data_IF_946425690775
#
_entry.id   IF_946425690775
#
_cell.length_a   1.000
_cell.length_b   1.000
_cell.length_c   1.000
_cell.angle_alpha   90.00
_cell.angle_beta   90.00
_cell.angle_gamma   90.00
#
_symmetry.space_group_name_H-M   'P 1'
#
loop_
_entity.id
_entity.type
_entity.pdbx_description
1 polymer ?
#
# COMPACT_ATOMS: atom_id res chain seq x y z
N UNK A 1 -6.66 -3.38 18.31
CA UNK A 1 -6.50 -3.20 16.27
C UNK A 1 -5.35 -1.99 16.61
N UNK A 2 -4.77 -1.89 15.75
CA UNK A 2 -3.39 -0.67 15.64
C UNK A 2 -4.25 0.39 15.48
N UNK A 3 -4.07 1.32 16.67
CA UNK A 3 -4.99 2.57 16.45
C UNK A 3 -3.96 3.73 15.44
N UNK A 4 -4.65 3.90 14.60
CA UNK A 4 -4.01 4.89 13.48
C UNK A 4 -4.85 6.11 13.35
N UNK A 5 -3.65 7.18 12.99
CA UNK A 5 -4.23 8.53 12.25
C UNK A 5 -3.50 8.67 10.61
N UNK A 6 -4.84 8.97 10.22
CA UNK A 6 -4.21 9.68 8.65
C UNK A 6 -3.98 10.80 8.26
N UNK A 7 -2.77 10.84 7.91
CA UNK A 7 -2.48 12.47 7.88
C UNK A 7 -2.62 13.41 6.51
N UNK A 8 -2.36 12.30 5.56
CA UNK A 8 -2.47 12.26 3.79
C UNK A 8 -3.17 11.43 3.33
N UNK A 9 -3.89 11.76 1.76
CA UNK A 9 -4.12 10.87 1.67
C UNK A 9 -4.57 11.16 -0.02
N UNK A 10 -4.07 10.61 -0.77
CA UNK A 10 -4.22 10.38 -2.46
C UNK A 10 -4.45 9.51 -3.21
N UNK A 11 -4.97 9.54 -4.02
CA UNK A 11 -5.58 8.61 -4.99
C UNK A 11 -5.46 8.35 -6.74
N UNK A 12 -4.90 8.01 -7.39
CA UNK A 12 -4.79 7.86 -8.74
C UNK A 12 -5.36 6.77 -9.60
N UNK A 13 -6.06 6.50 -11.03
CA UNK A 13 -6.65 5.50 -11.67
C UNK A 13 -5.43 4.67 -12.64
N UNK A 14 -5.57 3.40 -12.32
CA UNK A 14 -5.13 2.46 -12.94
C UNK A 14 -6.01 2.26 -14.29
N UNK A 15 -6.36 3.07 -15.63
CA UNK A 15 -7.48 2.63 -16.41
C UNK A 15 -6.35 1.52 -17.30
N UNK A 16 -6.60 0.44 -17.64
CA UNK A 16 -5.49 -0.32 -18.20
C UNK A 16 -5.98 -0.63 -20.00
N UNK A 17 -7.35 -0.02 -20.28
CA UNK A 17 -7.25 0.40 -21.41
C UNK A 17 -6.84 1.81 -21.49
N UNK A 18 -5.63 2.45 -21.36
CA UNK A 18 -5.64 3.62 -21.63
C UNK A 18 -3.97 3.59 -21.54
N UNK A 19 -3.32 4.65 -22.01
CA UNK A 19 -1.91 5.17 -22.69
C UNK A 19 -1.05 4.78 -21.10
N UNK A 20 -2.06 5.65 -20.34
CA UNK A 20 -0.87 6.12 -19.26
C UNK A 20 -1.89 6.21 -18.05
N UNK A 21 -1.67 6.02 -16.98
CA UNK A 21 -2.12 6.54 -15.56
C UNK A 21 -2.56 7.84 -15.66
N UNK A 22 -3.65 7.82 -15.23
CA UNK A 22 -4.66 9.35 -14.96
C UNK A 22 -4.19 9.46 -13.06
N UNK A 23 -3.25 10.51 -12.99
CA UNK A 23 -2.47 10.81 -12.12
C UNK A 23 -2.92 12.29 -11.45
N UNK A 24 -3.14 12.66 -10.29
CA UNK A 24 -3.78 13.98 -9.46
C UNK A 24 -2.59 14.43 -8.83
N UNK A 25 -2.38 15.72 -8.46
CA UNK A 25 -1.37 16.89 -7.70
C UNK A 25 -2.09 17.46 -6.68
N UNK A 26 -3.21 17.15 -6.59
CA UNK A 26 -4.15 17.54 -5.05
C UNK A 26 -4.23 16.40 -4.02
N UNK A 27 -4.08 16.35 -2.76
CA UNK A 27 -4.38 15.78 -1.67
C UNK A 27 -5.83 15.76 -1.50
N UNK A 28 -6.15 14.96 -1.41
CA UNK A 28 -7.47 14.98 -0.52
C UNK A 28 -7.92 15.95 0.99
N UNK A 29 -8.54 16.86 0.96
CA UNK A 29 -8.51 17.33 1.87
C UNK A 29 -9.36 16.32 3.10
N UNK A 30 -8.66 16.02 3.91
CA UNK A 30 -9.35 14.86 4.74
C UNK A 30 -10.43 15.44 5.66
N UNK A 31 -10.81 16.98 5.81
CA UNK A 31 -11.45 17.36 6.92
C UNK A 31 -13.37 17.38 5.92
N UNK A 32 -13.04 17.70 4.74
CA UNK A 32 -14.16 17.17 3.60
C UNK A 32 -14.41 15.86 3.46
N UNK A 33 -13.61 14.82 3.61
CA UNK A 33 -13.96 13.24 3.49
C UNK A 33 -14.90 12.94 4.70
N UNK A 34 -16.17 11.97 4.32
CA UNK A 34 -16.97 11.45 5.30
C UNK A 34 -16.19 10.75 6.25
N UNK A 35 -16.34 10.85 7.62
CA UNK A 35 -15.97 10.11 8.53
C UNK A 35 -15.78 8.49 8.24
N UNK A 36 -17.36 8.21 7.72
CA UNK A 36 -16.87 6.64 7.73
C UNK A 36 -16.31 5.76 6.13
N UNK A 37 -15.81 6.98 5.15
CA UNK A 37 -14.30 6.79 4.50
C UNK A 37 -12.76 6.83 4.99
N UNK A 38 -12.90 7.50 6.59
CA UNK A 38 -11.66 7.86 7.01
C UNK A 38 -11.93 6.38 7.48
N UNK A 39 -13.28 6.17 8.40
CA UNK A 39 -12.64 4.52 9.16
C UNK A 39 -12.93 3.57 8.04
N UNK A 40 -13.49 3.44 7.18
CA UNK A 40 -13.23 2.46 6.35
C UNK A 40 -11.51 2.23 6.27
N UNK A 41 -10.70 2.95 5.69
CA UNK A 41 -9.34 3.39 4.95
C UNK A 41 -8.91 2.79 6.45
N UNK A 42 -9.16 3.41 7.77
CA UNK A 42 -8.74 3.34 9.10
C UNK A 42 -8.54 1.69 9.34
N UNK A 43 -9.83 1.19 9.41
CA UNK A 43 -10.37 -0.16 9.58
C UNK A 43 -9.57 -1.50 8.03
N UNK A 44 -9.34 -0.90 7.37
CA UNK A 44 -8.66 -1.91 6.03
C UNK A 44 -7.57 -2.02 6.88
N UNK A 45 -6.77 -1.01 6.74
CA UNK A 45 -4.92 -0.92 7.31
C UNK A 45 -4.67 -2.07 8.22
N UNK A 46 -5.65 -1.38 9.56
CA UNK A 46 -5.34 -2.00 10.75
C UNK A 46 -5.70 -3.51 10.86
N UNK A 47 -6.78 -3.80 9.71
CA UNK A 47 -6.79 -5.56 10.00
C UNK A 47 -6.25 -6.06 8.87
N UNK A 48 -5.64 -5.57 7.44
CA UNK A 48 -4.52 -5.86 6.62
C UNK A 48 -3.32 -6.41 7.62
N UNK A 49 -3.22 -5.17 8.46
CA UNK A 49 -1.86 -5.37 8.86
C UNK A 49 -1.41 -6.50 9.62
N UNK A 50 -2.43 -6.88 10.32
CA UNK A 50 -2.43 -8.05 11.38
C UNK A 50 -3.34 -9.73 10.37
N UNK A 51 -3.58 -9.37 9.52
CA UNK A 51 -3.94 -10.53 8.75
C UNK A 51 -2.98 -12.06 8.66
N UNK A 52 -3.62 -13.11 8.89
CA UNK A 52 -2.72 -13.92 8.90
C UNK A 52 -2.29 -14.24 7.44
N UNK A 53 -2.40 -13.69 6.32
CA UNK A 53 -2.10 -13.78 4.85
C UNK A 53 -1.18 -12.94 5.10
N UNK A 54 -1.21 -11.97 5.03
CA UNK A 54 0.00 -10.69 5.63
C UNK A 54 1.25 -11.51 5.46
N UNK A 55 1.97 -10.83 4.52
CA UNK A 55 3.95 -11.64 4.50
C UNK A 55 4.84 -10.35 4.78
N UNK A 56 5.48 -10.84 5.80
CA UNK A 56 6.85 -9.80 6.28
C UNK A 56 7.37 -9.99 5.21
N UNK A 57 8.51 -8.20 4.46
CA UNK A 57 8.89 -9.20 3.18
C UNK A 57 10.76 -7.60 3.23
N UNK A 58 11.24 -7.82 2.66
CA UNK A 58 12.26 -6.82 2.29
C UNK A 58 12.57 -6.50 1.12
N UNK A 59 12.73 -5.17 0.54
CA UNK A 59 13.18 -4.76 -1.08
C UNK A 59 14.20 -5.41 -1.44
N UNK A 60 14.51 -6.06 -2.52
CA UNK A 60 15.27 -6.88 -2.90
C UNK A 60 16.91 -6.35 -3.43
N UNK A 61 17.04 -4.62 -3.38
CA UNK A 61 17.92 -3.54 -3.49
C UNK A 61 17.51 -2.65 -2.97
N UNK A 62 18.43 -1.54 -2.78
CA UNK A 62 18.58 0.03 -2.64
C UNK A 62 17.81 1.19 -3.67
N UNK A 63 17.97 0.36 -4.52
CA UNK A 63 17.51 1.13 -5.90
C UNK A 63 16.29 0.88 -6.32
N UNK A 64 15.30 0.00 -5.26
CA UNK A 64 14.41 -0.46 -5.61
C UNK A 64 12.98 1.29 -5.65
N UNK A 65 12.58 0.91 -6.49
CA UNK A 65 11.69 2.93 -6.87
C UNK A 65 10.66 2.57 -5.85
N UNK A 66 10.18 1.66 -5.06
CA UNK A 66 9.16 2.19 -4.29
C UNK A 66 10.37 2.48 -3.25
N UNK A 67 11.32 1.74 -2.55
CA UNK A 67 11.89 1.66 -1.78
C UNK A 67 12.77 3.32 -1.23
N UNK A 68 12.87 3.96 -3.02
CA UNK A 68 13.60 4.90 -2.95
C UNK A 68 12.13 5.86 -2.70
N UNK A 69 11.40 6.10 -3.04
CA UNK A 69 10.18 7.10 -2.41
C UNK A 69 9.54 7.11 -1.34
N UNK A 70 9.83 5.80 -0.89
CA UNK A 70 9.94 5.58 1.17
C UNK A 70 11.16 6.67 1.18
N UNK A 71 12.21 6.20 0.64
CA UNK A 71 12.71 7.29 2.01
C UNK A 71 13.03 8.69 1.41
N UNK A 72 12.59 8.86 0.45
CA UNK A 72 12.32 10.40 0.03
C UNK A 72 11.03 10.88 0.99
N UNK A 73 10.02 10.11 0.80
CA UNK A 73 9.19 11.11 1.83
C UNK A 73 9.57 10.47 3.50
N UNK A 74 10.24 9.59 3.85
CA UNK A 74 10.57 10.15 4.93
C UNK A 74 11.78 11.12 5.36
N UNK A 75 12.24 11.85 4.54
CA UNK A 75 12.69 12.89 4.81
C UNK A 75 12.58 14.03 5.15
N UNK A 76 10.80 14.10 4.51
CA UNK A 76 10.22 15.58 4.77
C UNK A 76 8.53 15.01 4.82
N UNK A 77 7.98 14.53 5.92
CA UNK A 77 6.02 14.19 6.00
C UNK A 77 5.47 15.30 5.70
N UNK A 78 5.94 16.69 6.19
CA UNK A 78 5.22 17.80 5.96
C UNK A 78 5.01 18.18 4.40
N UNK A 79 6.00 17.74 3.80
CA UNK A 79 6.33 18.35 1.95
C UNK A 79 5.14 17.62 1.46
N UNK A 80 4.18 18.49 1.48
CA UNK A 80 2.90 17.86 -0.03
C UNK A 80 3.74 17.15 -1.01
N UNK A 81 4.41 18.00 -2.06
CA UNK A 81 4.93 18.19 -3.20
C UNK A 81 5.62 16.78 -3.24
N UNK A 82 6.72 16.24 -2.11
CA UNK A 82 7.64 15.28 -1.97
C UNK A 82 6.48 14.55 -2.13
N UNK A 83 5.56 13.66 -1.27
CA UNK A 83 4.41 13.00 -1.42
C UNK A 83 3.71 12.43 -2.38
N UNK A 84 3.26 14.23 -3.15
CA UNK A 84 2.43 13.59 -4.83
C UNK A 84 3.54 13.24 -5.36
N UNK A 85 4.81 14.03 -5.76
CA UNK A 85 5.50 13.72 -6.47
C UNK A 85 5.75 12.00 -6.47
N UNK A 86 5.73 11.18 -5.14
CA UNK A 86 6.34 10.05 -4.95
C UNK A 86 5.00 9.50 -5.39
N UNK A 87 4.05 9.84 -5.08
CA UNK A 87 2.88 8.74 -5.05
C UNK A 87 2.13 8.83 -6.71
N UNK A 88 2.81 9.79 -7.34
CA UNK A 88 2.80 9.76 -9.42
C UNK A 88 3.78 8.66 -9.74
N UNK A 89 4.89 8.97 -9.16
CA UNK A 89 6.14 8.14 -9.63
C UNK A 89 5.70 6.40 -9.54
N UNK A 90 5.14 6.22 -8.20
CA UNK A 90 4.82 5.05 -7.72
C UNK A 90 3.40 4.13 -8.79
N UNK A 91 2.56 5.29 -9.11
CA UNK A 91 1.28 5.20 -9.74
C UNK A 91 1.50 4.32 -11.45
N UNK A 92 2.46 5.40 -11.73
CA UNK A 92 3.26 5.14 -13.10
C UNK A 92 3.71 3.97 -13.51
N UNK A 93 5.19 3.93 -12.20
CA UNK A 93 5.60 1.81 -12.01
C UNK A 93 4.56 1.20 -11.93
N UNK A 94 3.65 1.18 -11.23
CA UNK A 94 2.40 0.18 -10.68
C UNK A 94 1.43 -0.28 -12.32
N UNK A 95 0.99 0.59 -13.42
CA UNK A 95 0.79 0.74 -14.45
C UNK A 95 1.61 0.37 -15.73
N UNK A 96 2.59 0.55 -15.94
CA UNK A 96 3.65 -0.32 -16.45
C UNK A 96 3.65 -1.72 -16.49
N UNK A 97 4.10 -2.02 -14.99
CA UNK A 97 4.15 -3.49 -14.52
C UNK A 97 2.75 -4.12 -14.69
N UNK A 98 1.61 -3.21 -14.37
CA UNK A 98 0.49 -4.07 -14.80
C UNK A 98 0.31 -3.95 -16.24
N UNK A 99 0.50 -3.48 -17.09
CA UNK A 99 0.33 -3.46 -18.50
C UNK A 99 1.10 -4.65 -18.88
N UNK A 100 2.18 -4.66 -19.05
CA UNK A 100 3.08 -6.02 -19.10
C UNK A 100 3.09 -7.30 -18.46
N UNK A 101 1.99 -7.37 -17.84
CA UNK A 101 1.36 -8.42 -16.34
C UNK A 101 0.52 -9.32 -17.38
N UNK A 102 0.11 -10.30 -17.07
CA UNK A 102 -1.59 -10.89 -17.44
C UNK A 102 -2.86 -10.34 -16.73
N UNK A 103 -3.04 -9.45 -15.93
CA UNK A 103 -3.33 -8.69 -15.44
C UNK A 103 -4.25 -7.51 -15.83
N UNK A 104 -5.44 -7.68 -16.00
CA UNK A 104 -7.10 -7.24 -16.73
C UNK A 104 -7.64 -6.27 -15.71
N UNK A 105 -7.28 -6.22 -15.05
CA UNK A 105 -8.09 -5.60 -13.70
C UNK A 105 -7.54 -3.92 -13.11
N UNK A 106 -8.12 -2.97 -14.11
CA UNK A 106 -8.55 -1.21 -14.16
C UNK A 106 -8.48 -1.51 -12.31
N UNK A 107 -8.26 -0.05 -11.79
CA UNK A 107 -8.30 -0.05 -10.26
C UNK A 107 -7.90 1.35 -10.27
N UNK A 108 -8.16 1.56 -8.99
CA UNK A 108 -7.86 3.21 -7.69
C UNK A 108 -6.46 2.56 -7.38
N UNK A 109 -4.62 3.54 -7.32
CA UNK A 109 -4.33 2.96 -6.33
C UNK A 109 -4.23 4.23 -5.17
N UNK A 110 -4.11 4.16 -4.53
CA UNK A 110 -4.51 4.80 -2.89
C UNK A 110 -3.24 4.57 -2.24
N UNK A 111 -2.63 5.57 -2.09
CA UNK A 111 -1.56 6.19 -0.74
C UNK A 111 -2.13 6.81 0.34
N UNK A 112 -1.60 6.42 1.18
CA UNK A 112 -2.52 6.76 2.70
C UNK A 112 -0.78 7.03 3.57
N UNK A 113 -0.88 8.67 4.10
CA UNK A 113 0.18 8.93 5.02
C UNK A 113 -0.29 8.62 6.29
N UNK A 114 0.15 7.85 7.11
CA UNK A 114 -0.37 7.38 8.71
C UNK A 114 0.71 7.28 9.69
N UNK A 115 0.05 7.35 11.11
CA UNK A 115 0.93 7.39 12.05
C UNK A 115 0.45 6.25 12.98
N UNK A 116 0.84 5.46 13.06
CA UNK A 116 0.66 4.39 14.13
C UNK A 116 0.68 4.86 15.42
N UNK A 117 -0.81 5.21 16.20
CA UNK A 117 -0.42 6.05 17.71
C UNK A 117 0.42 5.13 18.61
N UNK A 118 0.04 3.98 18.68
CA UNK A 118 0.80 3.10 19.75
C UNK A 118 2.28 2.97 19.11
N UNK A 119 2.64 3.26 18.70
CA UNK A 119 4.22 3.04 18.67
C UNK A 119 5.16 4.86 17.64
N UNK A 120 4.00 5.77 17.71
CA UNK A 120 4.32 6.95 17.38
C UNK A 120 5.24 7.21 15.89
N UNK A 121 5.32 5.86 15.41
CA UNK A 121 5.96 5.94 13.91
C UNK A 121 4.71 6.34 12.70
N UNK A 122 5.71 6.89 11.65
CA UNK A 122 4.55 6.74 10.20
C UNK A 122 5.26 6.02 9.62
N UNK A 123 3.75 6.01 8.60
CA UNK A 123 3.79 4.72 8.06
C UNK A 123 3.11 5.21 6.18
N UNK A 124 3.46 4.35 5.10
CA UNK A 124 2.60 4.66 4.21
C UNK A 124 2.14 3.30 3.61
N UNK A 125 0.72 3.39 4.20
CA UNK A 125 -0.20 2.52 2.86
C UNK A 125 -0.26 2.69 1.22
N UNK A 126 0.05 1.71 0.92
CA UNK A 126 -0.40 1.59 -0.82
C UNK A 126 -1.34 0.60 -0.95
N UNK A 127 -2.43 1.18 -1.31
CA UNK A 127 -3.91 0.07 -1.47
C UNK A 127 -3.91 0.22 -3.11
N UNK A 128 -4.40 -1.11 -3.90
CA UNK A 128 -4.69 -1.25 -4.92
C UNK A 128 -6.01 -1.39 -5.29
N UNK A 129 -7.20 -0.92 -4.76
CA UNK A 129 -8.04 -1.42 -4.83
C UNK A 129 -9.09 -1.34 -6.56
N UNK A 130 -9.69 -2.71 -6.37
CA UNK A 130 -10.00 -2.63 -7.92
C UNK A 130 -11.52 -2.11 -7.49
N UNK A 131 -12.04 -1.45 -8.70
CA UNK A 131 -13.68 -1.12 -9.31
C UNK A 131 -14.68 -1.74 -8.01
N UNK A 132 -15.15 -1.63 -7.12
CA UNK A 132 -16.50 -1.79 -6.64
C UNK A 132 -17.47 -0.09 -6.64
N UNK A 133 -18.76 -0.84 -7.03
CA UNK A 133 -19.67 -0.35 -7.11
C UNK A 133 -20.06 0.92 -5.39
N UNK A 134 -19.06 0.72 -4.98
CA UNK A 134 -19.28 1.13 -3.34
C UNK A 134 -18.16 2.74 -2.90
N UNK A 135 -17.49 2.92 -3.88
CA UNK A 135 -16.40 4.25 -3.43
C UNK A 135 -16.73 4.89 -4.48
N UNK A 136 -17.14 6.10 -4.59
CA UNK A 136 -17.20 7.00 -6.09
C UNK A 136 -15.96 8.25 -5.38
N UNK A 137 -14.86 8.45 -6.05
CA UNK A 137 -14.09 9.47 -6.21
C UNK A 137 -14.70 10.54 -7.06
N UNK A 138 -14.66 11.76 -6.60
CA UNK A 138 -14.68 12.70 -6.97
C UNK A 138 -13.86 13.24 -7.70
N UNK A 139 -13.42 13.36 -8.87
CA UNK A 139 -12.04 13.50 -9.31
C UNK A 139 -11.50 14.91 -9.72
N UNK A 140 -12.90 15.31 -9.39
CA UNK A 140 -13.25 16.49 -10.29
C UNK A 140 -13.01 18.16 -8.94
N UNK A 141 -13.45 17.68 -8.17
CA UNK A 141 -13.39 17.86 -6.60
C UNK A 141 -12.11 17.32 -5.51
N UNK A 142 -11.58 16.46 -6.08
CA UNK A 142 -10.90 15.45 -5.09
C UNK A 142 -11.36 15.36 -3.49
N UNK A 143 -12.88 15.03 -3.62
CA UNK A 143 -13.92 14.65 -3.06
C UNK A 143 -14.39 13.22 -2.66
N UNK A 144 -14.58 11.88 -1.74
CA UNK A 144 -15.09 11.09 -2.03
C UNK A 144 -16.88 11.44 -1.74
N UNK A 145 -17.22 10.98 -2.86
CA UNK A 145 -18.78 11.26 -2.80
C UNK A 145 -19.65 9.45 -2.74
N UNK A 146 -19.97 9.72 -1.15
CA UNK A 146 -21.10 8.54 -0.74
C UNK A 146 -21.91 8.74 -1.41
N UNK A 147 -22.33 7.73 -2.52
CA UNK A 147 -23.95 7.33 -2.94
C UNK A 147 -24.67 6.54 -1.70
N UNK A 148 -25.96 7.39 -1.49
CA UNK A 148 -26.62 7.47 -0.39
C UNK A 148 -26.85 5.43 0.14
N UNK A 149 -26.20 4.90 -0.37
CA UNK A 149 -26.23 3.73 -0.05
C UNK A 149 -25.31 2.00 -0.58
N UNK A 150 -23.93 2.76 -0.76
CA UNK A 150 -22.78 1.51 -0.95
C UNK A 150 -21.76 2.14 -0.53
N UNK A 151 -21.21 1.97 0.74
CA UNK A 151 -19.93 1.64 1.03
C UNK A 151 -19.46 0.07 0.34
N UNK A 152 -18.24 -0.22 0.39
CA UNK A 152 -18.02 -1.73 -0.05
C UNK A 152 -17.94 -1.54 1.42
N UNK A 153 -18.83 -3.37 1.47
CA UNK A 153 -18.71 -3.15 3.37
C UNK A 153 -17.43 -3.71 3.81
N UNK A 154 -17.14 -3.65 4.66
CA UNK A 154 -16.04 -3.71 5.57
C UNK A 154 -15.62 -5.14 5.31
N UNK A 155 -16.34 -6.60 5.32
CA UNK A 155 -16.13 -7.39 4.54
C UNK A 155 -15.35 -7.64 2.92
N UNK A 156 -15.37 -6.65 1.94
CA UNK A 156 -14.35 -6.79 0.96
C UNK A 156 -13.30 -6.37 1.11
N UNK A 157 -12.52 -7.56 0.73
CA UNK A 157 -11.35 -7.78 1.12
C UNK A 157 -10.20 -6.65 0.46
N UNK A 158 -9.92 -6.21 0.89
CA UNK A 158 -8.50 -5.78 0.12
C UNK A 158 -7.15 -7.31 -0.27
N UNK A 159 -7.11 -6.69 -2.10
CA UNK A 159 -6.31 -7.97 -2.68
C UNK A 159 -5.25 -7.49 -2.80
N UNK A 160 -4.53 -5.92 -3.06
CA UNK A 160 -3.22 -6.06 -2.96
C UNK A 160 -2.90 -4.90 -1.97
N UNK A 161 -1.90 -4.70 -0.95
CA UNK A 161 -1.99 -3.77 -0.28
C UNK A 161 -0.29 -4.29 0.52
N UNK A 162 0.20 -2.65 0.79
CA UNK A 162 1.38 -2.35 1.14
C UNK A 162 1.87 -2.02 1.90
N UNK A 163 2.06 -2.10 3.71
CA UNK A 163 2.63 -1.05 4.54
C UNK A 163 3.86 -0.97 4.81
N UNK A 164 4.57 0.06 4.51
CA UNK A 164 5.96 0.47 4.80
C UNK A 164 6.30 1.92 5.79
N UNK A 165 7.04 1.11 6.66
CA UNK A 165 7.50 1.76 8.07
C UNK A 165 8.55 3.22 6.92
N UNK A 166 8.39 4.57 7.27
CA UNK A 166 8.83 5.87 6.53
C UNK A 166 9.98 5.88 7.91
N UNK A 167 11.04 5.78 7.18
CA UNK A 167 12.37 5.82 8.39
C UNK A 167 13.69 5.93 7.46
N UNK A 168 14.48 7.24 8.00
CA UNK A 168 15.17 7.54 6.86
C UNK A 168 15.96 5.74 6.90
N UNK A 169 16.35 4.95 8.20
CA UNK A 169 16.96 4.02 8.38
C UNK A 169 16.22 2.61 8.15
N UNK A 170 15.67 2.45 6.89
CA UNK A 170 14.53 1.47 6.97
C UNK A 170 15.09 0.09 5.99
N UNK A 171 16.29 0.27 5.48
CA UNK A 171 17.15 -0.80 5.00
C UNK A 171 17.90 -1.62 6.06
N UNK A 172 18.36 -0.84 7.18
CA UNK A 172 18.92 -1.39 8.73
C UNK A 172 17.66 -2.33 8.93
N UNK A 173 16.34 -2.30 9.19
CA UNK A 173 15.17 -2.59 9.61
C UNK A 173 15.08 -3.88 9.39
N UNK A 174 15.17 -4.82 10.29
CA UNK A 174 14.64 -6.58 10.07
C UNK A 174 13.71 -6.56 9.19
N UNK A 175 12.97 -6.27 8.23
CA UNK A 175 11.60 -6.11 7.68
C UNK A 175 11.91 -4.57 7.02
N UNK A 176 11.41 -4.60 5.84
CA UNK A 176 11.06 -3.25 5.44
C UNK A 176 9.44 -3.13 5.12
N UNK A 177 8.87 -4.07 4.82
CA UNK A 177 7.23 -4.07 4.45
C UNK A 177 6.45 -4.92 4.37
N UNK A 178 5.27 -5.24 4.89
CA UNK A 178 4.45 -5.80 5.54
C UNK A 178 3.28 -6.08 3.63
N UNK A 179 3.45 -6.69 2.87
CA UNK A 179 2.05 -6.88 2.04
C UNK A 179 1.23 -8.15 2.05
N UNK A 180 -0.17 -7.42 1.63
CA UNK A 180 -0.67 -8.36 1.13
C UNK A 180 -0.93 -8.63 -0.27
N UNK A 181 -0.78 -9.71 -1.27
CA UNK A 181 -1.40 -9.93 -2.40
C UNK A 181 -1.63 -11.06 -3.17
N UNK A 182 -3.21 -11.16 -2.32
CA UNK A 182 -3.51 -12.34 -2.99
C UNK A 182 -4.51 -11.93 -4.68
N UNK A 183 -4.29 -13.80 -5.20
CA UNK A 183 -4.78 -13.96 -6.16
C UNK A 183 -6.16 -13.76 -5.67
N UNK A 184 -7.10 -13.53 -7.06
CA UNK A 184 -8.38 -14.22 -6.76
C UNK A 184 -8.86 -15.17 -7.43
N UNK A 185 -7.64 -15.93 -8.56
CA UNK A 185 -7.73 -17.46 -9.01
C UNK A 185 -6.75 -18.34 -8.76
N UNK A 186 -7.12 -19.57 -8.13
CA UNK A 186 -6.08 -20.53 -8.07
C UNK A 186 -5.71 -21.18 -9.33
N UNK A 187 -4.47 -20.72 -9.31
CA UNK A 187 -3.01 -21.13 -10.48
C UNK A 187 -2.44 -20.06 -11.25
N UNK A 188 -2.65 -18.39 -11.11
CA UNK A 188 -2.27 -17.57 -11.75
C UNK A 188 -0.97 -17.19 -10.84
N UNK A 189 0.27 -17.44 -10.92
CA UNK A 189 1.23 -16.33 -10.17
C UNK A 189 1.27 -15.30 -10.60
N UNK A 190 0.53 -14.54 -10.99
CA UNK A 190 0.66 -12.72 -10.97
C UNK A 190 1.56 -11.83 -9.66
N UNK A 191 2.23 -12.33 -9.23
CA UNK A 191 3.67 -11.71 -7.59
C UNK A 191 3.65 -10.25 -8.76
N UNK A 192 2.87 -10.24 -9.78
CA UNK A 192 3.66 -8.27 -9.79
C UNK A 192 3.37 -7.32 -9.05
N UNK A 193 2.44 -7.27 -8.55
CA UNK A 193 2.22 -6.27 -7.06
C UNK A 193 3.96 -6.71 -6.06
N UNK A 194 3.40 -7.99 -5.67
CA UNK A 194 5.27 -8.16 -4.91
C UNK A 194 6.58 -7.95 -5.60
N UNK A 195 6.70 -8.78 -6.50
CA UNK A 195 8.12 -8.93 -7.25
C UNK A 195 8.39 -8.17 -8.31
N UNK A 196 7.55 -6.99 -8.56
CA UNK A 196 8.33 -6.25 -9.85
C UNK A 196 7.57 -4.58 -9.41
N UNK A 197 6.42 -4.57 -8.84
CA UNK A 197 6.20 -3.17 -8.62
C UNK A 197 6.82 -2.92 -7.17
N UNK A 198 6.22 -3.62 -6.01
CA UNK A 198 7.39 -3.18 -4.91
C UNK A 198 9.25 -3.72 -5.02
N UNK A 199 9.12 -4.81 -5.90
CA UNK A 199 10.71 -5.26 -5.93
C UNK A 199 11.26 -5.87 -4.53
N UNK A 200 9.93 -6.37 -4.20
CA UNK A 200 10.69 -7.26 -2.74
C UNK A 200 10.52 -8.59 -2.82
N UNK A 201 10.66 -8.94 -1.46
CA UNK A 201 11.06 -10.58 -1.27
C UNK A 201 10.25 -11.11 -0.14
N UNK A 202 9.83 -12.11 0.18
CA UNK A 202 8.90 -12.35 1.50
C UNK A 202 10.43 -12.93 2.20
N UNK A 203 10.18 -12.66 3.19
CA UNK A 203 11.57 -12.68 4.44
C UNK A 203 10.92 -14.21 4.68
N UNK A 204 11.46 -15.61 4.59
CA UNK A 204 11.39 -16.68 4.87
C UNK A 204 11.65 -16.73 6.56
N UNK A 205 11.03 -17.09 6.86
CA UNK A 205 11.59 -17.35 8.16
C UNK A 205 12.15 -18.60 8.51
N UNK A 206 13.43 -18.56 8.55
CA UNK A 206 14.44 -19.88 8.80
C UNK A 206 13.57 -20.39 10.28
N UNK A 207 13.26 -21.32 10.46
CA UNK A 207 12.93 -22.04 11.21
C UNK A 207 13.98 -22.38 11.89
N UNK A 208 13.92 -21.79 13.12
CA UNK A 208 15.29 -22.35 14.08
C UNK A 208 15.89 -24.25 13.93
N UNK A 209 16.58 -24.20 13.02
CA UNK A 209 17.23 -25.53 13.47
C UNK A 209 18.12 -25.48 14.63
N UNK A 210 16.98 -25.84 15.63
CA UNK A 210 17.85 -25.88 17.17
C UNK A 210 19.24 -26.46 16.93
N UNK A 211 20.35 -25.34 18.00
CA UNK A 211 21.89 -25.84 18.25
C UNK A 211 21.22 -27.14 19.13
N UNK A 212 21.66 -28.56 18.44
CA UNK A 212 21.54 -29.50 19.48
C UNK A 212 23.42 -29.01 20.36
N UNK A 213 23.46 -28.47 21.60
CA UNK A 213 24.16 -28.68 22.55
C UNK A 213 24.68 -30.30 22.51
N UNK A 214 25.52 -30.37 22.35
CA UNK A 214 26.53 -31.95 23.80
C UNK A 214 27.61 -31.37 23.49
N UNK A 215 27.65 -30.58 24.75
CA UNK A 215 29.01 -30.82 25.01
C UNK A 215 29.74 -32.25 25.46
N UNK A 216 31.16 -31.84 25.27
CA UNK A 216 32.28 -33.48 25.58
C UNK A 216 31.62 -33.91 27.48
N UNK A 217 32.12 -35.02 26.87
CA UNK A 217 33.00 -35.69 27.71
C UNK A 217 33.88 -36.64 26.84
#
# INVERSE_FOLDING_TARGET
>A
MPNIEISKLIAHDLALDKASPKTYQQLMDLSQIPAEVLEFFSSHISNAVIAKQIKVCTFTHKDAAVFLGCLEISQDLADDHLFINNSTNMTRLLFNVMKASSSRSSGTLIFILYNDLDTGLPYLAILKMDPNKAIQIDRTNYKFVVQEDILPSVNERLHKCAFIKLSPTLWEDEFHLKVLDKQQVTGEVSKYFLLSFLESQIKSKFVCKFPQLDCAT
#
